data_IF_491936762000
#
_entry.id   IF_491936762000
#
_cell.length_a   1.000
_cell.length_b   1.000
_cell.length_c   1.000
_cell.angle_alpha   90.00
_cell.angle_beta   90.00
_cell.angle_gamma   90.00
#
_symmetry.space_group_name_H-M   'P 1'
#
loop_
_entity.id
_entity.type
_entity.pdbx_description
1 polymer ?
#
# COMPACT_ATOMS: atom_id res chain seq x y z
N UNK A 1 15.38 22.43 -13.95
CA UNK A 1 16.49 21.79 -13.24
C UNK A 1 16.11 22.30 -11.98
N UNK A 2 15.87 22.10 -10.56
CA UNK A 2 15.76 22.47 -9.38
C UNK A 2 16.84 22.04 -8.94
N UNK A 3 17.28 23.56 -7.98
CA UNK A 3 18.47 23.49 -7.03
C UNK A 3 18.72 22.77 -6.12
N UNK A 4 19.54 21.57 -5.63
CA UNK A 4 19.76 20.83 -4.55
C UNK A 4 19.26 21.78 -2.65
N UNK A 5 19.22 23.06 -2.98
CA UNK A 5 18.84 23.85 -1.65
C UNK A 5 17.45 23.37 -1.62
N UNK A 6 16.22 24.05 -3.01
CA UNK A 6 14.96 23.60 -2.97
C UNK A 6 14.48 22.07 -2.75
N UNK A 7 15.26 21.46 -2.75
CA UNK A 7 14.75 19.62 -2.73
C UNK A 7 14.52 19.64 -0.85
N UNK A 8 15.57 20.22 -0.30
CA UNK A 8 16.28 19.94 1.24
C UNK A 8 15.20 20.85 1.70
N UNK A 9 14.51 22.00 1.51
CA UNK A 9 13.99 22.79 1.57
C UNK A 9 12.19 22.52 1.58
N UNK A 10 11.94 21.63 0.79
CA UNK A 10 10.95 20.88 0.20
C UNK A 10 10.60 19.63 1.29
N UNK A 11 12.21 18.77 1.31
CA UNK A 11 12.62 17.77 2.22
C UNK A 11 11.34 18.03 3.79
N UNK A 12 12.36 19.05 4.25
CA UNK A 12 12.13 19.53 5.36
C UNK A 12 10.99 19.81 6.15
N UNK A 13 9.81 20.47 5.17
CA UNK A 13 8.89 20.20 5.35
C UNK A 13 7.64 19.57 5.17
N UNK A 14 8.46 18.38 4.58
CA UNK A 14 7.99 16.96 5.03
C UNK A 14 7.78 16.06 6.06
N UNK A 15 9.11 16.24 6.94
CA UNK A 15 10.05 15.73 7.61
C UNK A 15 9.77 16.38 9.23
N UNK A 16 10.38 17.77 9.17
CA UNK A 16 10.88 18.85 10.16
C UNK A 16 10.27 20.23 9.90
N UNK A 17 9.16 20.26 9.70
CA UNK A 17 7.82 21.52 9.64
C UNK A 17 8.17 22.72 10.62
N UNK A 18 9.06 22.43 11.79
CA UNK A 18 9.50 23.51 12.36
C UNK A 18 10.75 23.94 12.55
N UNK A 19 11.38 25.00 12.67
CA UNK A 19 12.75 25.66 13.23
C UNK A 19 13.94 25.42 11.73
N UNK A 20 14.94 26.38 12.58
CA UNK A 20 15.74 25.66 11.65
C UNK A 20 16.49 24.23 11.74
N UNK A 21 16.27 23.51 11.33
CA UNK A 21 16.92 21.67 11.15
C UNK A 21 18.12 22.32 10.30
N UNK A 22 19.53 21.35 10.74
CA UNK A 22 20.30 21.48 10.06
C UNK A 22 19.93 20.38 9.18
N UNK A 23 20.58 20.28 7.95
CA UNK A 23 20.64 19.46 6.93
C UNK A 23 21.32 18.01 7.04
N UNK A 24 21.53 17.89 8.13
CA UNK A 24 21.90 16.22 8.54
C UNK A 24 20.83 15.63 8.90
N UNK A 25 19.79 16.74 9.80
CA UNK A 25 18.69 16.10 10.69
C UNK A 25 18.10 16.16 10.07
N UNK A 26 17.45 17.02 8.76
CA UNK A 26 16.48 16.96 7.95
C UNK A 26 16.19 14.85 7.15
N UNK A 27 17.95 15.00 6.44
CA UNK A 27 18.05 13.99 5.82
C UNK A 27 18.18 12.31 6.73
N UNK A 28 18.31 12.63 7.90
CA UNK A 28 18.47 11.49 9.22
C UNK A 28 16.50 10.86 9.55
N UNK A 29 15.74 11.99 9.41
CA UNK A 29 14.12 12.03 9.52
C UNK A 29 13.73 11.84 8.63
N UNK A 30 14.13 12.16 7.03
CA UNK A 30 13.88 11.76 6.32
C UNK A 30 13.77 9.94 5.86
N UNK A 31 15.19 9.94 6.16
CA UNK A 31 15.75 8.26 5.84
C UNK A 31 14.85 7.44 7.28
N UNK A 32 14.52 7.84 8.63
CA UNK A 32 13.81 7.12 9.52
C UNK A 32 12.32 7.42 8.86
N UNK A 33 11.50 8.27 8.45
CA UNK A 33 10.27 8.21 8.02
C UNK A 33 9.91 7.75 6.55
N UNK A 34 10.82 7.34 5.72
CA UNK A 34 10.36 6.35 4.80
C UNK A 34 10.65 5.02 5.38
N UNK A 35 11.52 4.43 6.28
CA UNK A 35 11.50 2.88 6.60
C UNK A 35 9.80 2.54 7.81
N UNK A 36 9.37 3.92 8.53
CA UNK A 36 8.14 4.26 9.07
C UNK A 36 7.25 4.23 7.68
N UNK A 37 7.45 4.63 7.32
CA UNK A 37 5.90 4.42 5.90
C UNK A 37 6.04 2.95 5.24
N UNK A 38 7.23 2.53 5.14
CA UNK A 38 7.38 1.03 4.37
C UNK A 38 6.75 0.14 5.69
N UNK A 39 7.04 0.20 6.94
CA UNK A 39 6.30 -0.75 7.72
C UNK A 39 4.82 -0.36 8.20
N UNK A 40 4.63 0.67 7.86
CA UNK A 40 2.90 0.71 7.89
C UNK A 40 2.55 0.46 6.41
N UNK A 41 3.11 0.51 5.52
CA UNK A 41 2.56 -0.45 4.37
C UNK A 41 2.55 -1.75 4.32
N UNK A 42 3.80 -2.63 5.10
CA UNK A 42 3.84 -3.47 5.31
C UNK A 42 2.50 -4.47 5.92
N UNK A 43 2.40 -3.46 7.34
CA UNK A 43 0.89 -3.75 8.40
C UNK A 43 0.10 -3.64 7.59
N UNK A 44 -0.26 -2.78 6.69
CA UNK A 44 -1.82 -2.87 6.17
C UNK A 44 -1.76 -4.01 5.57
N UNK A 45 -0.69 -4.34 4.57
CA UNK A 45 -0.74 -5.37 3.51
C UNK A 45 -0.91 -6.61 4.15
N UNK A 46 -0.53 -7.05 5.09
CA UNK A 46 -0.01 -8.21 5.95
C UNK A 46 -1.53 -9.25 6.19
N UNK A 47 -2.52 -8.34 7.14
CA UNK A 47 -3.58 -9.34 6.52
C UNK A 47 -4.33 -9.44 4.72
N UNK A 48 -4.06 -8.65 3.92
CA UNK A 48 -4.20 -9.36 2.72
C UNK A 48 -3.17 -10.36 2.25
N UNK A 49 -2.43 -10.50 2.42
CA UNK A 49 -1.23 -11.00 1.85
C UNK A 49 -0.91 -12.31 2.79
N UNK A 50 -1.22 -12.43 3.63
CA UNK A 50 -0.90 -13.72 4.57
C UNK A 50 -2.04 -14.78 3.94
N UNK A 51 -3.29 -14.57 3.93
CA UNK A 51 -4.49 -15.39 3.43
C UNK A 51 -4.19 -15.58 1.70
N UNK A 52 -2.72 -14.98 1.09
CA UNK A 52 -3.22 -15.24 -0.14
C UNK A 52 -2.20 -16.81 -0.51
N UNK A 53 -2.06 -17.76 0.42
CA UNK A 53 -0.97 -19.05 -0.04
C UNK A 53 -1.77 -20.12 0.06
N UNK A 54 -3.48 -20.37 0.39
CA UNK A 54 -4.34 -20.96 -0.51
C UNK A 54 -4.54 -20.63 -1.90
N UNK A 55 -3.89 -19.79 -2.56
CA UNK A 55 -4.51 -19.36 -4.14
C UNK A 55 -3.97 -20.03 -4.81
N UNK A 56 -2.54 -20.61 -5.03
CA UNK A 56 -1.99 -21.75 -5.89
C UNK A 56 -2.92 -22.41 -5.85
N UNK A 57 -3.88 -23.24 -5.28
CA UNK A 57 -4.84 -24.39 -5.67
C UNK A 57 -6.13 -23.91 -6.71
N UNK A 58 -6.25 -22.96 -6.20
CA UNK A 58 -8.24 -22.06 -6.63
C UNK A 58 -7.44 -21.80 -8.31
N UNK A 59 -6.58 -21.11 -8.40
CA UNK A 59 -6.24 -21.18 -9.99
C UNK A 59 -6.38 -21.82 -10.94
N UNK A 60 -6.16 -23.25 -11.09
CA UNK A 60 -5.63 -24.37 -11.67
C UNK A 60 -6.95 -24.98 -12.20
N UNK A 61 -8.59 -24.70 -11.63
CA UNK A 61 -9.91 -25.28 -11.97
C UNK A 61 -10.51 -24.45 -12.46
N UNK A 62 -10.84 -23.32 -13.03
CA UNK A 62 -11.60 -22.56 -13.54
C UNK A 62 -11.15 -22.05 -15.53
N UNK A 63 -11.11 -22.74 -16.31
CA UNK A 63 -11.01 -22.15 -17.76
C UNK A 63 -10.65 -23.50 -18.35
N UNK A 64 -11.56 -24.42 -17.99
CA UNK A 64 -12.10 -25.60 -19.23
C UNK A 64 -13.71 -25.36 -19.03
N UNK A 65 -14.17 -24.82 -19.98
CA UNK A 65 -15.59 -25.13 -20.12
C UNK A 65 -16.78 -23.82 -20.37
N UNK A 66 -15.84 -23.30 -21.33
CA UNK A 66 -16.94 -22.25 -22.19
C UNK A 66 -16.67 -22.90 -23.52
N UNK A 67 -17.42 -23.24 -24.34
CA UNK A 67 -17.66 -23.63 -25.77
C UNK A 67 -18.63 -22.23 -26.07
N UNK A 68 -17.82 -21.76 -27.18
CA UNK A 68 -18.57 -21.26 -28.40
C UNK A 68 -20.23 -20.71 -28.30
N UNK A 69 -20.00 -19.28 -28.14
CA UNK A 69 -20.84 -18.54 -28.65
C UNK A 69 -20.34 -16.96 -29.28
N UNK A 70 -20.33 -16.44 -30.52
CA UNK A 70 -19.49 -15.53 -31.27
C UNK A 70 -19.62 -14.06 -30.78
N UNK A 71 -19.46 -13.94 -29.62
CA UNK A 71 -19.28 -12.53 -28.84
C UNK A 71 -18.40 -12.19 -28.59
N UNK A 72 -17.64 -10.56 -28.63
CA UNK A 72 -16.39 -10.43 -28.12
C UNK A 72 -15.62 -11.19 -26.80
N UNK A 73 -14.31 -11.07 -26.99
CA UNK A 73 -13.80 -11.79 -25.98
C UNK A 73 -14.33 -11.34 -24.51
N UNK A 74 -14.70 -11.89 -23.38
CA UNK A 74 -15.22 -11.45 -22.39
C UNK A 74 -13.63 -11.01 -21.52
N UNK A 75 -13.70 -9.31 -21.35
CA UNK A 75 -12.75 -9.03 -20.51
C UNK A 75 -12.62 -9.82 -18.94
N UNK A 76 -12.22 -10.75 -18.77
CA UNK A 76 -11.88 -11.41 -17.70
C UNK A 76 -11.35 -10.25 -16.73
N UNK A 77 -11.43 -10.36 -15.28
CA UNK A 77 -11.41 -9.87 -14.06
C UNK A 77 -9.65 -9.25 -14.00
N UNK A 78 -9.30 -10.28 -14.69
CA UNK A 78 -7.36 -9.82 -14.50
C UNK A 78 -6.93 -9.00 -15.38
N UNK A 79 -7.57 -9.34 -16.31
CA UNK A 79 -7.08 -8.10 -17.47
C UNK A 79 -7.13 -6.74 -17.36
N UNK A 80 -8.41 -6.76 -16.31
CA UNK A 80 -8.72 -5.56 -15.35
C UNK A 80 -7.98 -4.97 -13.99
N UNK A 81 -7.40 -5.66 -13.58
CA UNK A 81 -6.62 -5.43 -12.78
C UNK A 81 -7.12 -6.03 -11.34
N UNK A 82 -8.32 -6.55 -11.14
CA UNK A 82 -9.10 -7.66 -10.07
C UNK A 82 -8.53 -8.39 -9.74
N UNK A 83 -8.68 -9.63 -9.18
CA UNK A 83 -8.80 -10.96 -8.39
C UNK A 83 -10.28 -10.99 -7.49
N UNK A 84 -10.48 -12.36 -7.83
CA UNK A 84 -11.72 -12.82 -6.32
C UNK A 84 -10.58 -13.27 -5.44
N UNK A 85 -10.77 -12.81 -4.32
CA UNK A 85 -10.27 -13.44 -2.50
C UNK A 85 -11.23 -14.33 -2.05
N UNK A 86 -11.39 -15.42 -1.64
CA UNK A 86 -12.36 -15.85 -0.68
C UNK A 86 -12.65 -14.32 0.74
N UNK A 87 -14.06 -14.83 1.15
CA UNK A 87 -14.32 -13.63 1.85
C UNK A 87 -13.67 -13.92 3.54
N UNK A 88 -13.36 -15.49 3.87
CA UNK A 88 -12.51 -15.27 5.18
C UNK A 88 -11.28 -14.94 5.15
N UNK A 89 -10.58 -14.67 4.01
CA UNK A 89 -9.83 -13.55 3.89
C UNK A 89 -9.79 -12.10 4.15
N UNK A 90 -10.57 -11.33 3.70
CA UNK A 90 -11.24 -10.15 3.85
C UNK A 90 -12.05 -10.27 5.47
N UNK A 91 -12.39 -11.29 6.54
CA UNK A 91 -13.24 -11.15 7.35
C UNK A 91 -12.55 -10.27 8.56
N UNK A 92 -11.19 -10.95 8.84
CA UNK A 92 -10.17 -9.86 9.93
C UNK A 92 -10.25 -9.01 9.63
N UNK A 93 -9.53 -8.36 8.28
CA UNK A 93 -9.89 -7.22 7.56
C UNK A 93 -11.17 -5.98 8.06
N UNK A 94 -11.96 -6.70 8.03
CA UNK A 94 -13.80 -5.94 8.04
C UNK A 94 -14.03 -5.82 9.35
N UNK A 95 -13.46 -6.56 10.66
CA UNK A 95 -13.91 -6.80 11.91
C UNK A 95 -13.12 -5.97 12.57
N UNK A 96 -11.90 -5.96 12.50
CA UNK A 96 -10.26 -5.25 12.85
C UNK A 96 -10.05 -3.61 12.16
N UNK A 97 -11.17 -2.83 11.24
CA UNK A 97 -10.89 -1.49 11.25
C UNK A 97 -11.15 -0.24 11.97
N UNK A 98 -10.27 -0.54 12.81
CA UNK A 98 -10.37 0.89 13.80
C UNK A 98 -10.43 1.75 12.83
N UNK A 99 -11.01 2.54 12.55
CA UNK A 99 -11.29 3.77 11.98
C UNK A 99 -9.83 4.67 12.05
N UNK A 100 -8.98 4.75 13.30
CA UNK A 100 -8.07 5.19 13.34
C UNK A 100 -6.66 4.79 12.36
N UNK A 101 -6.90 3.74 11.70
CA UNK A 101 -5.42 3.24 10.87
C UNK A 101 -5.32 3.82 9.29
N UNK A 102 -6.44 4.45 8.82
CA UNK A 102 -6.94 5.02 7.74
C UNK A 102 -6.58 6.89 7.67
N UNK A 103 -6.50 7.25 9.19
CA UNK A 103 -5.99 8.52 9.04
C UNK A 103 -4.60 8.95 8.32
N UNK A 104 -4.61 9.97 7.50
CA UNK A 104 -2.86 9.89 7.23
C UNK A 104 -2.85 10.76 8.56
N UNK A 105 -1.47 10.65 9.39
CA UNK A 105 -0.83 10.95 10.19
C UNK A 105 0.34 11.78 10.03
N UNK A 106 -0.18 12.64 8.75
CA UNK A 106 0.27 14.03 8.52
C UNK A 106 0.39 15.32 9.81
N UNK A 107 1.39 15.10 10.32
CA UNK A 107 1.29 15.92 11.95
C UNK A 107 1.47 15.22 13.11
N UNK A 108 2.19 13.47 13.19
CA UNK A 108 2.23 12.77 14.63
C UNK A 108 3.66 13.46 14.60
N UNK A 109 3.20 13.93 16.31
CA UNK A 109 5.06 14.42 16.67
C UNK A 109 6.12 13.36 17.04
N UNK A 110 6.94 13.39 15.87
CA UNK A 110 8.32 12.47 16.52
C UNK A 110 8.65 13.29 18.08
N UNK A 111 9.11 12.28 18.83
CA UNK A 111 9.64 12.88 20.33
C UNK A 111 11.07 11.48 20.20
#
# INVERSE_FOLDING_TARGET
KEKLGDRITALQQLVSPFGKTDTASVLHEANEYIKFLHDQVASLTYPYLKNVNPLQQFQQKGSENAKDDGGEPKKDLRSRGLCLVPVATTYTVASETVPEFWYPTFGGTFR
#
